data_IF_185270435259
#
_entry.id   IF_185270435259
#
_cell.length_a   1.000
_cell.length_b   1.000
_cell.length_c   1.000
_cell.angle_alpha   90.00
_cell.angle_beta   90.00
_cell.angle_gamma   90.00
#
_symmetry.space_group_name_H-M   'P 1'
#
loop_
_entity.id
_entity.type
_entity.pdbx_description
1 polymer ?
#
# COMPACT_ATOMS: atom_id res chain seq x y z
N UNK A 1 22.69 -7.85 -9.98
CA UNK A 1 21.38 -7.33 -9.80
C UNK A 1 20.78 -7.14 -10.84
N UNK A 2 19.53 -7.53 -11.39
CA UNK A 2 18.32 -7.06 -12.41
C UNK A 2 18.10 -5.82 -11.89
N UNK A 3 17.12 -5.50 -13.23
CA UNK A 3 17.01 -4.20 -13.63
C UNK A 3 15.50 -4.02 -12.08
N UNK A 4 14.77 -4.71 -12.71
CA UNK A 4 13.72 -4.64 -11.25
C UNK A 4 13.99 -4.60 -10.13
N UNK A 5 15.11 -5.20 -9.37
CA UNK A 5 15.88 -5.58 -8.17
C UNK A 5 16.25 -3.28 -7.79
N UNK A 6 16.85 -3.23 -8.75
CA UNK A 6 17.45 -1.49 -8.89
C UNK A 6 16.43 -0.76 -8.88
N UNK A 7 14.94 -1.29 -9.35
CA UNK A 7 13.87 -0.46 -8.90
C UNK A 7 13.35 0.05 -7.77
N UNK A 8 12.97 -1.58 -7.38
CA UNK A 8 12.38 -1.87 -6.17
C UNK A 8 13.47 -0.99 -4.32
N UNK A 9 14.93 -0.89 -5.18
CA UNK A 9 15.75 -0.29 -4.45
C UNK A 9 15.26 1.18 -4.19
N UNK A 10 15.56 1.48 -5.32
CA UNK A 10 15.09 2.82 -5.85
C UNK A 10 13.68 3.72 -5.03
N UNK A 11 12.82 2.73 -5.07
CA UNK A 11 11.13 3.05 -4.29
C UNK A 11 12.05 3.22 -2.80
N UNK A 12 12.19 2.05 -2.13
CA UNK A 12 12.58 2.20 -0.82
C UNK A 12 13.65 3.76 -0.45
N UNK A 13 14.69 3.66 -1.36
CA UNK A 13 15.47 5.14 -1.18
C UNK A 13 14.50 6.31 -1.33
N UNK A 14 13.02 6.38 -2.17
CA UNK A 14 12.93 7.04 -2.14
C UNK A 14 11.52 7.58 -0.97
N UNK A 15 11.06 6.27 -0.70
CA UNK A 15 10.27 6.46 0.43
C UNK A 15 10.94 7.77 1.93
N UNK A 16 12.41 7.58 2.13
CA UNK A 16 12.36 9.06 3.06
C UNK A 16 12.22 10.43 2.90
N UNK A 17 12.90 10.15 1.35
CA UNK A 17 12.53 11.53 0.48
C UNK A 17 11.50 12.05 0.50
N UNK A 18 10.32 10.95 0.13
CA UNK A 18 8.37 11.10 -0.13
C UNK A 18 8.82 11.71 1.33
N UNK A 19 9.03 10.91 2.45
CA UNK A 19 8.33 11.42 3.75
C UNK A 19 8.63 13.05 4.12
N UNK A 20 10.25 13.07 3.92
CA UNK A 20 10.82 14.46 4.23
C UNK A 20 10.02 15.89 2.99
N UNK A 21 9.51 15.35 2.39
CA UNK A 21 8.79 16.51 1.44
C UNK A 21 7.53 16.94 1.97
N UNK A 22 6.63 15.13 2.26
CA UNK A 22 5.48 15.72 2.95
C UNK A 22 5.20 16.25 4.11
N UNK A 23 6.23 15.99 4.52
CA UNK A 23 6.03 16.55 6.59
C UNK A 23 6.71 17.86 6.68
N UNK A 24 7.40 18.26 5.68
CA UNK A 24 8.21 19.67 5.59
C UNK A 24 7.43 20.76 5.14
N UNK A 25 7.46 21.89 6.23
CA UNK A 25 7.01 23.24 5.56
C UNK A 25 8.09 24.43 4.68
N UNK A 26 9.60 23.65 5.47
CA UNK A 26 10.27 24.57 4.38
C UNK A 26 10.54 25.10 3.18
N UNK A 27 9.35 24.09 2.39
CA UNK A 27 10.01 24.63 0.64
C UNK A 27 8.60 24.52 0.06
N UNK A 28 8.18 25.37 -0.31
CA UNK A 28 6.87 25.86 -1.29
C UNK A 28 6.54 24.90 -2.11
N UNK A 29 5.49 24.33 -2.04
CA UNK A 29 4.51 23.38 -2.61
C UNK A 29 5.66 22.24 -2.67
N UNK A 30 5.98 22.11 -1.43
CA UNK A 30 6.41 20.45 -1.07
C UNK A 30 5.20 19.33 -1.56
N UNK A 31 3.93 19.37 -0.76
CA UNK A 31 3.09 18.52 -0.92
C UNK A 31 2.77 18.21 -2.59
N UNK A 32 2.97 18.99 -3.38
CA UNK A 32 3.27 18.46 -5.09
C UNK A 32 4.33 17.79 -5.21
N UNK A 33 5.84 18.23 -4.40
CA UNK A 33 6.84 17.69 -4.83
C UNK A 33 6.66 15.69 -4.01
N UNK A 34 5.69 15.82 -3.30
CA UNK A 34 5.75 15.10 -2.37
C UNK A 34 4.29 13.83 -3.08
N UNK A 35 3.74 14.04 -3.62
CA UNK A 35 2.88 13.55 -4.64
C UNK A 35 3.56 12.92 -5.92
N UNK A 36 4.00 13.86 -6.49
CA UNK A 36 4.77 13.62 -7.78
C UNK A 36 6.14 11.78 -7.10
N UNK A 37 6.68 12.25 -6.32
CA UNK A 37 7.26 11.22 -5.91
C UNK A 37 6.72 10.08 -5.55
N UNK A 38 5.31 10.23 -4.97
CA UNK A 38 4.50 8.94 -4.64
C UNK A 38 3.79 8.51 -5.87
N UNK A 39 3.45 9.19 -6.90
CA UNK A 39 2.85 8.42 -8.12
C UNK A 39 3.84 7.71 -8.45
N UNK A 40 5.42 8.34 -9.16
CA UNK A 40 6.39 7.49 -9.52
C UNK A 40 7.02 6.29 -8.74
N UNK A 41 6.57 6.31 -7.22
CA UNK A 41 6.75 5.07 -6.35
C UNK A 41 5.88 4.03 -7.02
N UNK A 42 4.55 4.38 -6.81
CA UNK A 42 3.53 3.29 -7.15
C UNK A 42 3.91 2.75 -8.97
N UNK A 43 4.32 3.64 -9.76
CA UNK A 43 4.00 3.21 -11.04
C UNK A 43 5.49 2.40 -11.35
N UNK A 44 6.55 2.83 -10.68
CA UNK A 44 7.91 1.97 -10.44
C UNK A 44 7.23 0.11 -10.34
N UNK A 45 6.28 0.51 -9.18
CA UNK A 45 5.88 -1.11 -8.98
C UNK A 45 5.11 -1.81 -9.71
N UNK A 46 4.56 -0.97 -10.31
CA UNK A 46 3.81 -2.23 -11.65
C UNK A 46 4.88 -2.05 -12.89
N UNK A 47 5.49 -1.15 -12.78
CA UNK A 47 6.42 -1.44 -13.75
C UNK A 47 7.43 -2.88 -13.57
N UNK A 48 7.64 -2.34 -12.69
CA UNK A 48 9.21 -4.06 -12.36
C UNK A 48 8.56 -5.62 -12.28
N UNK A 49 7.36 -5.02 -11.60
CA UNK A 49 6.14 -6.37 -11.68
C UNK A 49 6.20 -6.96 -13.21
N UNK A 50 5.53 -5.75 -14.27
CA UNK A 50 5.89 -6.17 -15.28
C UNK A 50 6.81 -6.86 -15.66
N UNK A 51 7.73 -6.24 -15.95
CA UNK A 51 9.55 -6.59 -16.72
C UNK A 51 9.58 -7.98 -15.91
N UNK A 52 9.80 -8.06 -14.66
CA UNK A 52 10.25 -9.23 -14.05
C UNK A 52 9.21 -10.27 -15.07
N UNK A 53 7.99 -10.51 -14.70
CA UNK A 53 7.17 -11.22 -15.46
C UNK A 53 7.75 -11.70 -16.97
N UNK A 54 7.68 -10.60 -17.79
CA UNK A 54 7.87 -10.42 -19.44
C UNK A 54 9.06 -11.31 -19.76
N UNK A 55 10.12 -10.47 -18.59
CA UNK A 55 11.58 -11.55 -19.18
C UNK A 55 11.78 -12.49 -18.54
N UNK A 56 11.12 -12.92 -17.57
CA UNK A 56 11.17 -14.28 -16.38
C UNK A 56 12.52 -13.84 -15.45
N UNK A 57 12.79 -12.35 -14.99
CA UNK A 57 14.11 -12.17 -14.45
C UNK A 57 13.80 -12.22 -12.82
N UNK A 58 12.91 -13.25 -12.47
CA UNK A 58 12.51 -13.46 -11.26
C UNK A 58 13.34 -13.47 -10.45
N UNK A 59 14.20 -12.74 -9.22
CA UNK A 59 14.81 -13.30 -7.98
C UNK A 59 13.98 -13.54 -6.80
N UNK A 60 15.11 -14.31 -5.99
CA UNK A 60 14.81 -14.52 -4.53
C UNK A 60 14.32 -12.95 -3.71
N UNK A 61 15.40 -12.26 -3.90
CA UNK A 61 15.84 -11.17 -3.43
C UNK A 61 14.41 -10.10 -3.85
N UNK A 62 14.31 -10.03 -5.44
CA UNK A 62 12.68 -9.52 -5.58
C UNK A 62 11.39 -9.77 -5.12
N UNK A 63 11.37 -10.96 -5.16
CA UNK A 63 10.48 -12.15 -4.37
C UNK A 63 9.64 -11.65 -3.08
N UNK A 64 11.06 -10.99 -2.35
CA UNK A 64 11.22 -10.64 -0.75
C UNK A 64 11.19 -8.92 -0.68
N UNK A 65 11.62 -8.30 -1.24
CA UNK A 65 11.62 -6.73 -1.41
C UNK A 65 10.20 -6.10 -2.17
N UNK A 66 10.34 -6.75 -3.00
CA UNK A 66 8.79 -6.21 -3.57
C UNK A 66 7.56 -5.85 -2.89
N UNK A 67 7.14 -6.99 -2.31
CA UNK A 67 5.93 -6.95 -1.34
C UNK A 67 6.61 -5.49 -0.08
N UNK A 68 7.43 -5.74 0.35
CA UNK A 68 8.46 -5.56 1.49
C UNK A 68 8.29 -3.68 1.45
N UNK A 69 9.00 -3.08 0.00
CA UNK A 69 8.45 -1.81 -0.02
C UNK A 69 7.29 -1.32 -0.72
N UNK A 70 6.57 -2.23 -1.25
CA UNK A 70 4.90 -1.70 -1.05
C UNK A 70 4.64 -1.08 -0.10
N UNK A 71 4.49 -2.44 0.95
CA UNK A 71 3.83 -2.09 2.01
C UNK A 71 4.44 -0.95 2.69
N UNK A 72 5.90 -0.54 2.97
CA UNK A 72 6.67 0.41 3.44
C UNK A 72 6.14 1.73 2.52
N UNK A 73 6.06 2.04 1.46
CA UNK A 73 5.98 3.07 1.13
C UNK A 73 4.12 3.61 1.73
N UNK A 74 3.25 2.63 1.21
CA UNK A 74 1.59 2.84 1.86
C UNK A 74 1.73 3.36 3.12
N UNK A 75 2.28 2.18 4.08
CA UNK A 75 2.41 2.66 5.67
C UNK A 75 2.97 3.86 5.67
N UNK A 76 4.08 4.01 5.37
CA UNK A 76 4.52 5.37 5.41
C UNK A 76 3.98 6.35 5.26
N UNK A 77 3.25 6.85 4.23
CA UNK A 77 1.94 7.94 3.58
C UNK A 77 0.74 7.93 4.60
N UNK A 78 0.20 6.95 4.95
CA UNK A 78 -0.73 6.44 6.31
C UNK A 78 -0.39 7.27 7.48
N UNK A 79 0.84 6.69 7.87
CA UNK A 79 1.60 7.44 9.35
C UNK A 79 1.65 8.67 9.29
N UNK A 80 2.15 8.98 8.11
CA UNK A 80 2.32 10.52 7.89
C UNK A 80 0.89 11.52 7.78
N UNK A 81 0.03 11.08 7.79
CA UNK A 81 -1.62 11.40 7.47
C UNK A 81 -2.12 11.64 9.00
N UNK A 82 -1.65 10.96 10.06
CA UNK A 82 -1.70 11.00 11.05
C UNK A 82 -1.00 11.98 11.83
N UNK A 83 0.21 12.14 11.45
CA UNK A 83 1.57 13.09 12.37
C UNK A 83 0.18 14.60 11.58
N UNK A 84 -0.03 14.75 10.14
CA UNK A 84 -0.70 15.89 9.91
C UNK A 84 -2.07 16.60 10.19
N UNK A 85 -2.75 15.42 11.10
CA UNK A 85 -3.97 15.17 11.53
C UNK A 85 -5.35 15.13 10.47
N UNK A 86 -4.81 14.61 9.46
CA UNK A 86 -5.60 14.62 8.49
C UNK A 86 -6.53 13.08 8.60
N UNK A 87 -6.09 12.17 9.20
CA UNK A 87 -7.42 11.04 9.47
C UNK A 87 -6.75 10.39 10.84
N UNK A 88 -7.94 10.25 11.79
CA UNK A 88 -7.88 9.46 13.24
C UNK A 88 -6.94 8.96 13.08
N UNK A 89 -6.15 7.99 13.96
CA UNK A 89 -5.19 7.08 14.29
C UNK A 89 -5.69 5.88 14.12
N UNK A 90 -6.97 5.30 14.78
CA UNK A 90 -7.58 4.79 15.08
C UNK A 90 -8.17 4.04 13.54
N UNK A 91 -8.16 4.51 12.41
CA UNK A 91 -8.66 4.08 11.02
C UNK A 91 -7.39 3.68 10.13
N UNK A 92 -6.42 4.21 10.66
CA UNK A 92 -4.87 4.12 9.96
C UNK A 92 -4.26 2.55 10.92
N UNK A 93 -4.35 2.97 11.93
CA UNK A 93 -4.44 1.12 12.58
C UNK A 93 -5.06 -0.16 12.33
N UNK A 94 -6.90 0.26 11.67
CA UNK A 94 -7.81 -0.60 11.05
C UNK A 94 -6.41 -1.17 9.68
N UNK A 95 -6.64 -0.16 8.75
CA UNK A 95 -6.13 -0.36 7.76
C UNK A 95 -4.76 -1.09 7.27
N UNK A 96 -3.79 -0.38 8.58
CA UNK A 96 -2.08 -0.79 8.29
C UNK A 96 -2.52 -2.56 9.04
N UNK A 97 -3.56 -3.00 9.94
CA UNK A 97 -3.64 -4.16 10.94
C UNK A 97 -4.27 -5.13 10.10
N UNK A 98 -4.73 -4.32 9.22
CA UNK A 98 -5.45 -6.12 8.04
C UNK A 98 -4.40 -5.80 6.60
N UNK A 99 -3.68 -4.99 6.79
CA UNK A 99 -2.68 -5.74 5.38
C UNK A 99 -1.40 -6.37 6.37
N UNK A 100 -1.15 -6.19 7.28
CA UNK A 100 -0.08 -7.33 8.01
C UNK A 100 -1.04 -8.45 8.27
N UNK A 101 -2.27 -8.46 8.70
CA UNK A 101 -2.75 -9.73 8.62
C UNK A 101 -3.16 -10.67 7.69
N UNK A 102 -3.58 -10.07 6.33
CA UNK A 102 -3.97 -10.93 5.07
C UNK A 102 -2.28 -11.10 4.34
N UNK A 103 -1.41 -10.25 5.03
CA UNK A 103 0.19 -10.71 4.77
C UNK A 103 0.92 -12.11 5.14
N UNK A 104 0.33 -12.00 6.77
CA UNK A 104 1.47 -13.20 7.30
C UNK A 104 0.25 -14.29 6.94
N UNK A 105 -1.17 -14.07 6.97
CA UNK A 105 -2.03 -15.24 6.27
C UNK A 105 -1.31 -16.16 4.97
N UNK A 106 -1.18 -15.18 4.53
CA UNK A 106 -0.37 -15.69 2.78
C UNK A 106 1.07 -16.12 3.05
N UNK A 107 1.83 -15.68 3.89
CA UNK A 107 3.07 -16.39 3.98
C UNK A 107 2.61 -17.88 4.77
N UNK A 108 1.80 -18.01 5.59
CA UNK A 108 1.72 -19.17 6.20
C UNK A 108 1.17 -20.16 5.30
N UNK A 109 0.57 -19.76 4.35
CA UNK A 109 -0.37 -20.91 3.44
C UNK A 109 0.68 -20.89 2.16
N UNK A 110 1.41 -20.58 1.70
CA UNK A 110 2.40 -20.20 1.13
C UNK A 110 3.45 -21.47 1.19
N UNK A 111 4.01 -21.78 2.66
CA UNK A 111 4.69 -22.34 3.23
C UNK A 111 3.93 -23.92 3.21
N UNK A 112 2.52 -23.84 3.51
CA UNK A 112 2.05 -24.86 3.61
C UNK A 112 1.56 -25.62 2.11
N UNK A 113 2.62 -25.10 0.87
CA UNK A 113 1.93 -25.17 -0.53
C UNK A 113 0.53 -24.62 -1.11
N UNK A 114 0.35 -24.13 -0.23
CA UNK A 114 -1.34 -23.48 -0.64
C UNK A 114 -1.59 -21.91 -1.09
N UNK A 115 -1.30 -21.83 -2.14
CA UNK A 115 -1.77 -20.57 -2.91
C UNK A 115 -2.64 -19.68 -3.04
N UNK A 116 -3.36 -18.82 -1.66
CA UNK A 116 -4.34 -17.87 -2.01
C UNK A 116 -4.16 -16.89 -2.84
N UNK A 117 -5.52 -17.01 -3.48
CA UNK A 117 -5.47 -15.92 -4.60
C UNK A 117 -5.86 -14.61 -4.17
N UNK A 118 -5.92 -13.40 -4.50
CA UNK A 118 -6.06 -11.77 -4.28
C UNK A 118 -7.65 -12.03 -4.53
N UNK A 119 -8.60 -11.33 -3.01
CA UNK A 119 -9.60 -11.03 -3.48
C UNK A 119 -10.02 -9.57 -4.71
N UNK A 120 -11.33 -9.98 -4.77
CA UNK A 120 -11.75 -8.64 -5.67
C UNK A 120 -11.33 -7.75 -5.00
N UNK A 121 -11.83 -7.13 -3.56
CA UNK A 121 -12.39 -6.53 -2.69
C UNK A 121 -10.90 -6.36 -2.49
N UNK A 122 -9.66 -7.22 -2.52
CA UNK A 122 -8.41 -6.20 -2.35
C UNK A 122 -7.92 -5.55 -2.84
N UNK A 123 -8.35 -6.15 -4.54
CA UNK A 123 -7.77 -4.68 -5.71
C UNK A 123 -8.95 -3.35 -5.38
N UNK A 124 -9.88 -3.52 -5.29
CA UNK A 124 -10.84 -2.09 -5.17
C UNK A 124 -10.76 -1.35 -3.93
N UNK A 125 -9.75 -2.33 -2.47
CA UNK A 125 -9.48 -1.05 -1.48
C UNK A 125 -7.75 -0.63 -2.02
N UNK A 126 -7.10 -1.25 -2.52
CA UNK A 126 -5.96 -0.68 -2.63
C UNK A 126 -6.26 0.37 -3.78
N UNK A 127 -7.22 0.39 -4.98
CA UNK A 127 -7.48 1.70 -5.58
C UNK A 127 -7.25 2.62 -4.61
N UNK A 128 -8.53 2.72 -3.86
CA UNK A 128 -10.03 3.16 -3.40
C UNK A 128 -8.56 4.15 -2.27
N UNK A 129 -7.44 3.23 -1.61
CA UNK A 129 -6.58 3.58 -0.63
C UNK A 129 -5.44 4.22 -1.47
N UNK A 130 -5.58 4.26 -2.79
CA UNK A 130 -4.24 5.06 -3.75
C UNK A 130 -5.09 6.60 -3.99
N UNK A 131 -6.39 6.43 -4.63
CA UNK A 131 -6.56 7.50 -5.08
C UNK A 131 -6.70 8.79 -3.49
N UNK A 132 -7.09 8.05 -2.51
CA UNK A 132 -7.44 8.63 -0.91
C UNK A 132 -6.06 9.45 -0.71
N UNK A 133 -4.94 8.68 -0.75
CA UNK A 133 -3.46 8.87 -0.78
C UNK A 133 -3.19 10.54 -1.62
N UNK A 134 -3.85 10.21 -2.90
CA UNK A 134 -3.27 10.91 -3.54
C UNK A 134 -3.61 12.48 -3.72
N UNK A 135 -4.92 12.29 -2.89
CA UNK A 135 -6.04 13.41 -2.93
C UNK A 135 -5.34 14.14 -1.79
N UNK A 136 -5.06 13.38 -0.08
CA UNK A 136 -4.81 13.73 0.82
C UNK A 136 -3.24 14.62 0.60
N UNK A 137 -2.59 14.18 0.09
CA UNK A 137 -1.01 14.75 -0.05
C UNK A 137 -0.89 15.76 -1.19
N UNK A 138 -2.42 16.17 -1.70
CA UNK A 138 -2.41 17.39 -2.92
C UNK A 138 -2.78 18.75 -1.74
N UNK A 139 -3.70 18.21 -1.23
CA UNK A 139 -4.88 18.93 0.12
C UNK A 139 -5.16 20.01 -0.81
N UNK A 140 -6.14 19.95 -1.75
CA UNK A 140 -6.60 21.29 -2.03
C UNK A 140 -7.61 21.88 -1.52
N UNK A 141 -7.49 23.01 -1.81
CA UNK A 141 -8.27 23.81 -0.85
C UNK A 141 -9.86 24.07 -1.32
N UNK A 142 -11.02 23.69 -0.85
CA UNK A 142 -12.12 23.96 -1.44
C UNK A 142 -13.18 22.18 -0.34
N UNK A 143 -14.13 23.07 -0.14
CA UNK A 143 -15.47 22.33 0.41
C UNK A 143 -15.84 20.76 -0.37
N UNK A 144 -15.47 21.06 -1.30
CA UNK A 144 -15.17 20.00 -2.40
C UNK A 144 -14.73 18.79 -2.09
N UNK A 145 -13.29 19.34 -2.38
CA UNK A 145 -12.27 18.77 -2.23
C UNK A 145 -12.27 17.75 -0.69
N UNK A 146 -12.69 18.63 0.36
CA UNK A 146 -12.56 18.12 1.62
C UNK A 146 -13.70 16.75 1.82
N UNK A 147 -15.11 17.06 1.25
CA UNK A 147 -16.02 15.72 1.54
C UNK A 147 -15.28 14.92 0.59
N UNK A 148 -14.65 15.20 -0.90
CA UNK A 148 -14.56 14.05 -1.25
C UNK A 148 -13.07 13.09 -0.46
N UNK A 149 -12.66 13.71 0.51
CA UNK A 149 -11.30 13.29 1.07
C UNK A 149 -11.49 12.63 2.15
N UNK A 150 -12.72 13.31 3.05
CA UNK A 150 -13.51 12.16 3.92
C UNK A 150 -14.36 11.32 3.45
N UNK A 151 -15.03 11.14 2.04
CA UNK A 151 -15.43 10.43 1.23
C UNK A 151 -14.50 8.99 0.78
N UNK A 152 -13.45 9.22 0.76
CA UNK A 152 -12.56 8.06 0.12
C UNK A 152 -11.46 7.72 1.36
N UNK A 153 -11.63 8.43 2.23
CA UNK A 153 -11.28 7.89 4.07
C UNK A 153 -12.15 6.50 4.40
N UNK A 154 -13.25 6.83 3.99
CA UNK A 154 -14.20 5.95 4.69
C UNK A 154 -14.82 5.39 4.07
N UNK A 155 -14.38 5.04 2.61
CA UNK A 155 -14.74 4.32 1.50
C UNK A 155 -13.41 3.20 1.85
N UNK A 156 -12.10 3.41 1.86
CA UNK A 156 -10.84 2.82 2.57
C UNK A 156 -10.90 2.04 3.77
N UNK A 157 -11.39 2.88 4.30
CA UNK A 157 -12.00 1.92 5.35
C UNK A 157 -12.77 0.87 5.30
N UNK A 158 -14.24 0.96 4.85
CA UNK A 158 -15.00 -0.15 4.36
C UNK A 158 -14.71 -1.00 3.59
N UNK A 159 -13.98 -0.71 2.52
CA UNK A 159 -13.30 -1.72 2.02
C UNK A 159 -12.34 -2.25 2.71
N UNK A 160 -11.14 -1.70 3.60
CA UNK A 160 -10.61 -2.91 4.36
C UNK A 160 -11.29 -3.70 4.75
N UNK A 161 -12.46 -3.61 5.85
CA UNK A 161 -13.09 -4.49 6.15
C UNK A 161 -13.63 -5.07 6.30
N UNK A 162 -14.38 -5.39 4.84
CA UNK A 162 -15.08 -6.09 3.63
C UNK A 162 -14.25 -7.17 3.34
N UNK A 163 -12.96 -6.30 2.68
CA UNK A 163 -11.64 -7.34 1.94
C UNK A 163 -11.36 -8.16 3.34
N UNK A 164 -11.35 -7.76 4.43
CA UNK A 164 -10.56 -8.85 5.77
C UNK A 164 -11.77 -9.75 5.82
N UNK A 165 -12.69 -9.77 5.96
CA UNK A 165 -14.31 -10.57 6.23
C UNK A 165 -14.28 -11.46 4.99
N UNK A 166 -14.26 -11.15 3.97
CA UNK A 166 -14.34 -11.69 2.56
C UNK A 166 -13.21 -12.69 2.56
N UNK A 167 -12.06 -12.16 2.90
CA UNK A 167 -10.67 -13.28 2.77
C UNK A 167 -10.36 -14.32 3.77
N UNK A 168 -10.88 -13.85 5.17
CA UNK A 168 -11.14 -14.58 6.06
C UNK A 168 -12.01 -15.83 5.91
N UNK A 169 -13.18 -15.38 5.51
CA UNK A 169 -14.13 -16.48 5.16
C UNK A 169 -14.01 -17.00 3.83
N UNK A 170 -13.57 -16.72 2.93
CA UNK A 170 -13.07 -18.04 1.60
C UNK A 170 -11.58 -19.02 1.84
N UNK A 171 -10.88 -18.53 3.11
CA UNK A 171 -9.69 -19.40 3.18
C UNK A 171 -10.01 -19.99 4.74
N UNK A 172 -11.07 -19.97 5.38
CA UNK A 172 -11.48 -20.62 6.63
C UNK A 172 -10.97 -22.17 6.87
N UNK A 173 -11.59 -22.44 5.42
CA UNK A 173 -10.56 -24.00 5.32
C UNK A 173 -9.19 -24.39 5.22
N UNK A 174 -8.28 -23.70 4.45
CA UNK A 174 -6.89 -23.47 4.65
C UNK A 174 -6.30 -23.17 5.75
N UNK A 175 -7.18 -22.33 6.68
CA UNK A 175 -6.32 -22.09 7.65
C UNK A 175 -6.70 -23.42 9.14
N UNK A 176 -7.67 -24.25 8.88
CA UNK A 176 -7.87 -25.17 9.69
C UNK A 176 -7.03 -26.25 9.45
N UNK A 177 -6.58 -26.47 8.43
CA UNK A 177 -5.45 -27.61 7.58
C UNK A 177 -3.90 -27.04 8.35
N UNK A 178 -3.43 -25.68 7.91
CA UNK A 178 -2.23 -25.53 8.46
C UNK A 178 -1.69 -25.73 10.04
N UNK A 179 -3.01 -25.95 10.47
CA UNK A 179 -2.98 -26.24 11.97
C UNK A 179 -1.93 -27.85 12.60
N UNK A 180 -2.04 -28.62 11.77
CA UNK A 180 -1.93 -29.78 11.98
C UNK A 180 -0.38 -30.24 11.76
#
# INVERSE_FOLDING_TARGET
MNLPNKLTLARICMIPIFVFFLLTDMVPNSNYIAVAIFIIACLTDALDGHIARKYNLISNFGKFMDPLADKLLVSSALICFVQLQLIPAWIIIVIISREFIISGFRLIASDNGIVIAASWWGKFKTTAQMIMSVLLIVNFDGVFFNTLEQVFIYIALVLTVISLIDYLLKNKNVLKEGSR
#
